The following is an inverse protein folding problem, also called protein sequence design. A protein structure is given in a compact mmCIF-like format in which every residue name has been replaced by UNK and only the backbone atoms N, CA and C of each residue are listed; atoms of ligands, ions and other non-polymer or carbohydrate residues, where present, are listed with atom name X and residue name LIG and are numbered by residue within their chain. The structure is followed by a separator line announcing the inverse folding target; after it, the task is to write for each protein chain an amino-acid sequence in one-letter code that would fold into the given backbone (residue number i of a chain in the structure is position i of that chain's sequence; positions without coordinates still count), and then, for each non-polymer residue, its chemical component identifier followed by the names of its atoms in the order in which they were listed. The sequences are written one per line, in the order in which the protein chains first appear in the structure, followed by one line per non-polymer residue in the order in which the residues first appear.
data_IF_629863732614
#
_entry.id   IF_629863732614
#
_cell.length_a   1.000
_cell.length_b   1.000
_cell.length_c   1.000
_cell.angle_alpha   90.00
_cell.angle_beta   90.00
_cell.angle_gamma   90.00
#
_symmetry.space_group_name_H-M   'P 1'
#
loop_
_entity.id
_entity.type
_entity.pdbx_description
1 polymer ?
#
# COMPACT_ATOMS: atom_id res chain seq x y z
N UNK A 1 6.74 11.11 15.30
CA UNK A 1 5.74 10.92 14.31
C UNK A 1 5.87 11.17 12.92
N UNK A 2 6.55 10.47 12.02
CA UNK A 2 7.71 10.42 10.88
C UNK A 2 5.77 10.78 9.90
N UNK A 3 5.35 11.89 9.45
CA UNK A 3 4.22 12.02 8.52
C UNK A 3 5.28 11.94 6.99
N UNK A 4 4.31 11.52 5.89
CA UNK A 4 4.79 11.87 4.60
C UNK A 4 4.64 13.55 4.39
N UNK A 5 5.86 14.12 4.25
CA UNK A 5 5.85 15.39 3.36
C UNK A 5 5.98 15.34 2.58
N UNK A 6 4.94 16.65 2.20
CA UNK A 6 5.26 17.13 0.65
C UNK A 6 6.16 18.16 -0.09
N UNK A 7 7.29 17.76 -0.42
CA UNK A 7 8.42 18.37 -1.22
C UNK A 7 8.63 19.00 -2.67
N UNK A 8 9.10 19.99 -2.66
CA UNK A 8 9.17 20.25 -4.35
C UNK A 8 10.43 20.08 -4.91
N UNK A 9 10.95 19.44 -5.78
CA UNK A 9 12.08 19.41 -6.44
C UNK A 9 11.72 19.78 -7.64
N UNK A 10 12.43 20.71 -8.39
CA UNK A 10 12.51 21.66 -9.57
C UNK A 10 10.80 21.78 -10.02
N UNK A 11 10.06 21.98 -10.82
CA UNK A 11 8.75 21.52 -11.11
C UNK A 11 7.74 20.73 -10.58
N UNK A 12 8.45 19.70 -9.32
CA UNK A 12 8.12 18.56 -9.29
C UNK A 12 7.61 18.68 -7.84
N UNK A 13 6.46 17.62 -7.17
CA UNK A 13 5.79 17.80 -6.08
C UNK A 13 5.80 16.16 -5.26
N UNK A 14 6.88 15.44 -4.94
CA UNK A 14 6.92 14.21 -4.24
C UNK A 14 6.15 14.60 -2.76
N UNK A 15 5.60 13.30 -2.37
CA UNK A 15 5.83 13.15 -1.35
C UNK A 15 6.94 11.78 -0.55
N UNK A 16 7.57 12.30 0.50
CA UNK A 16 8.96 11.77 1.32
C UNK A 16 8.63 11.83 2.65
N UNK A 17 9.22 10.54 3.17
CA UNK A 17 9.22 10.47 4.22
C UNK A 17 10.04 8.88 4.49
N UNK A 18 10.43 8.74 5.88
CA UNK A 18 10.98 7.51 6.15
C UNK A 18 10.16 5.72 5.86
N UNK A 19 10.67 4.94 5.43
CA UNK A 19 9.72 3.80 5.34
C UNK A 19 9.20 3.29 6.45
N UNK A 20 8.38 3.49 6.44
CA UNK A 20 7.23 2.16 8.29
C UNK A 20 8.18 2.74 9.31
N UNK A 21 8.34 3.66 9.37
CA UNK A 21 9.61 4.12 10.91
C UNK A 21 11.50 2.99 10.42
N UNK A 22 11.61 3.03 9.26
CA UNK A 22 13.35 2.84 8.97
C UNK A 22 13.61 4.12 8.27
N UNK A 23 14.73 4.55 9.43
CA UNK A 23 15.11 6.20 8.31
C UNK A 23 16.08 5.72 7.94
N UNK A 24 16.69 4.85 7.22
CA UNK A 24 17.37 4.52 6.37
C UNK A 24 17.12 4.07 5.25
N UNK A 25 15.89 3.74 4.59
CA UNK A 25 14.97 3.93 3.50
C UNK A 25 13.79 4.94 3.23
N UNK A 26 13.75 5.60 2.59
CA UNK A 26 13.31 7.02 2.20
C UNK A 26 12.23 6.30 1.14
N UNK A 27 11.02 6.31 1.88
CA UNK A 27 9.74 6.18 0.77
C UNK A 27 9.27 7.42 -0.15
N UNK A 28 9.33 7.17 -1.21
CA UNK A 28 8.79 8.21 -1.86
C UNK A 28 7.42 7.76 -3.19
N UNK A 29 6.84 9.27 -3.11
CA UNK A 29 5.25 9.00 -3.83
C UNK A 29 4.97 10.24 -4.83
N UNK A 30 4.77 9.71 -6.27
CA UNK A 30 4.52 11.17 -6.79
C UNK A 30 2.97 11.44 -6.70
N UNK A 31 2.62 12.79 -6.68
CA UNK A 31 1.77 13.27 -6.60
C UNK A 31 0.48 12.84 -7.54
N UNK A 32 -0.57 12.03 -7.32
CA UNK A 32 -1.51 12.11 -8.73
C UNK A 32 -1.22 13.33 -9.13
N UNK A 33 -1.64 12.97 -10.69
CA UNK A 33 -1.51 13.83 -11.84
C UNK A 33 -0.43 13.49 -13.40
N UNK A 34 0.91 14.56 -13.10
CA UNK A 34 2.00 14.55 -14.00
C UNK A 34 2.71 14.14 -13.27
N UNK A 35 3.78 12.71 -13.79
CA UNK A 35 4.72 12.25 -13.68
C UNK A 35 5.47 13.06 -13.52
N UNK A 36 6.62 12.75 -12.32
CA UNK A 36 7.54 14.26 -11.99
C UNK A 36 8.76 13.62 -13.46
N UNK A 37 9.65 14.78 -13.73
CA UNK A 37 10.69 14.74 -14.93
C UNK A 37 12.22 14.08 -13.94
N UNK A 38 12.94 13.40 -14.87
CA UNK A 38 13.96 12.96 -14.20
C UNK A 38 15.07 13.81 -13.51
N UNK A 39 15.05 15.23 -14.12
CA UNK A 39 16.20 15.81 -13.35
C UNK A 39 15.31 16.27 -11.90
N UNK A 40 14.05 16.55 -11.89
CA UNK A 40 13.67 16.71 -10.47
C UNK A 40 13.67 15.11 -9.62
N UNK A 41 13.94 13.62 -10.17
CA UNK A 41 13.60 12.79 -9.45
C UNK A 41 15.24 12.84 -9.32
N UNK A 42 16.29 12.77 -9.66
CA UNK A 42 17.87 13.20 -9.27
C UNK A 42 17.72 14.19 -8.39
N UNK A 43 17.49 15.04 -8.41
CA UNK A 43 17.71 16.33 -6.95
C UNK A 43 16.78 15.87 -5.76
N UNK A 44 15.99 15.19 -5.95
CA UNK A 44 15.24 14.10 -4.84
C UNK A 44 16.45 13.15 -4.63
N UNK A 45 16.86 12.53 -5.29
CA UNK A 45 18.38 10.81 -5.06
C UNK A 45 19.35 12.19 -4.20
N UNK A 46 19.75 12.61 -4.81
CA UNK A 46 21.08 14.00 -4.33
C UNK A 46 20.60 14.51 -2.61
N UNK A 47 19.03 15.05 -2.59
CA UNK A 47 18.82 15.07 -1.48
C UNK A 47 18.96 14.41 -0.15
N UNK A 48 18.27 13.37 -0.57
CA UNK A 48 17.85 12.22 0.21
C UNK A 48 19.00 11.41 0.91
N UNK A 49 20.48 11.22 -0.27
CA UNK A 49 21.42 11.00 0.11
C UNK A 49 22.01 11.87 1.03
N UNK A 50 22.32 13.30 0.90
CA UNK A 50 22.77 13.98 1.79
C UNK A 50 21.70 13.82 3.15
N UNK A 51 20.74 13.94 3.16
CA UNK A 51 20.14 13.27 4.29
C UNK A 51 20.42 12.09 5.46
N UNK A 52 21.37 11.05 4.67
CA UNK A 52 21.32 9.92 5.45
C UNK A 52 21.20 8.71 5.34
N UNK A 53 19.91 8.72 4.11
CA UNK A 53 19.31 7.99 3.47
C UNK A 53 20.29 6.67 2.83
N UNK A 54 19.83 5.28 2.93
CA UNK A 54 21.06 4.56 2.18
C UNK A 54 20.37 3.77 1.46
N UNK A 55 18.77 4.07 0.81
CA UNK A 55 17.90 3.71 -0.43
C UNK A 55 16.83 4.67 -0.45
N UNK A 56 16.16 4.45 -1.71
CA UNK A 56 14.63 4.92 -2.28
C UNK A 56 13.95 3.57 -2.58
N UNK A 57 12.54 3.74 -1.64
CA UNK A 57 11.41 2.90 -2.02
C UNK A 57 10.15 3.81 -2.80
N UNK A 58 9.72 3.19 -3.77
CA UNK A 58 8.92 4.11 -4.93
C UNK A 58 7.32 3.71 -3.82
N UNK A 59 6.40 4.50 -4.09
CA UNK A 59 4.92 3.65 -3.82
C UNK A 59 4.56 2.84 -5.65
N UNK A 60 3.46 1.62 -5.04
CA UNK A 60 3.28 1.14 -6.17
C UNK A 60 2.80 1.87 -7.44
N UNK A 61 3.58 1.73 -8.64
CA UNK A 61 3.47 3.06 -9.83
C UNK A 61 3.01 2.03 -10.78
N UNK A 62 2.10 2.81 -11.75
CA UNK A 62 1.90 2.22 -13.55
C UNK A 62 3.40 2.59 -13.58
N UNK A 63 2.65 1.36 -15.32
CA UNK A 63 4.21 1.49 -16.45
C UNK A 63 4.01 2.94 -16.79
N UNK A 64 3.60 3.63 -16.80
CA UNK A 64 2.95 5.41 -17.16
C UNK A 64 4.25 6.17 -16.40
N UNK A 65 4.01 6.11 -15.19
CA UNK A 65 4.18 6.26 -13.90
C UNK A 65 6.16 5.87 -13.73
N UNK A 66 6.10 4.79 -13.66
CA UNK A 66 7.36 4.10 -13.49
C UNK A 66 8.68 4.83 -14.85
N UNK A 67 8.10 5.03 -15.66
CA UNK A 67 9.77 5.51 -16.74
C UNK A 67 10.35 6.62 -16.19
N UNK A 68 10.19 7.61 -16.16
CA UNK A 68 11.34 8.50 -15.22
C UNK A 68 11.68 8.21 -14.16
N UNK A 69 11.08 7.08 -13.54
CA UNK A 69 12.18 6.90 -12.47
C UNK A 69 13.40 5.84 -12.93
N UNK A 70 13.04 4.69 -13.85
CA UNK A 70 13.77 3.83 -14.58
C UNK A 70 14.85 4.32 -15.41
N UNK A 71 14.38 5.76 -15.82
CA UNK A 71 15.38 7.32 -16.78
C UNK A 71 16.61 7.50 -15.49
N UNK A 72 16.00 7.59 -14.23
CA UNK A 72 16.34 7.84 -13.27
C UNK A 72 17.69 6.96 -12.39
N UNK A 73 17.72 5.46 -12.85
CA UNK A 73 18.43 4.57 -12.51
C UNK A 73 17.61 3.52 -11.38
N UNK A 74 16.12 3.87 -10.98
CA UNK A 74 15.76 2.84 -10.02
C UNK A 74 15.21 1.38 -10.96
N UNK A 75 15.26 0.78 -10.19
CA UNK A 75 15.68 -0.87 -10.56
C UNK A 75 13.71 -1.42 -9.81
N UNK A 76 13.39 -2.48 -10.19
CA UNK A 76 12.10 -2.93 -9.58
C UNK A 76 12.54 -3.93 -8.51
N UNK A 77 12.27 -3.67 -7.53
CA UNK A 77 11.95 -4.05 -6.17
C UNK A 77 11.07 -5.22 -6.48
N UNK A 78 9.46 -4.88 -6.72
CA UNK A 78 8.83 -5.92 -6.48
C UNK A 78 7.57 -5.37 -7.16
N UNK A 79 6.77 -6.46 -8.07
CA UNK A 79 5.86 -6.76 -8.95
C UNK A 79 4.44 -6.63 -8.36
N UNK A 80 3.71 -6.18 -8.65
CA UNK A 80 2.20 -6.10 -8.15
C UNK A 80 1.08 -6.83 -8.92
N UNK A 81 0.28 -7.84 -8.63
CA UNK A 81 -1.07 -7.61 -9.58
C UNK A 81 -1.96 -6.27 -8.81
N UNK A 82 -2.80 -5.95 -10.30
CA UNK A 82 -3.64 -4.78 -9.65
C UNK A 82 -4.94 -5.71 -10.15
N UNK A 83 -5.86 -4.93 -9.45
CA UNK A 83 -7.36 -6.13 -9.72
C UNK A 83 -8.37 -5.13 -9.36
N UNK A 84 -9.26 -5.12 -10.52
CA UNK A 84 -10.19 -4.43 -10.62
C UNK A 84 -11.65 -4.58 -10.30
N UNK A 85 -11.98 -4.05 -9.91
CA UNK A 85 -13.74 -4.51 -9.41
C UNK A 85 -14.82 -3.61 -9.56
N UNK A 86 -16.07 -3.80 -10.78
CA UNK A 86 -16.61 -2.60 -11.06
C UNK A 86 -17.62 -2.15 -9.92
N UNK A 87 -18.24 -1.55 -9.74
CA UNK A 87 -19.20 -1.08 -8.78
C UNK A 87 -20.56 -0.44 -9.34
N UNK A 88 -21.04 -1.34 -9.78
CA UNK A 88 -22.88 -1.25 -9.65
C UNK A 88 -23.85 -1.19 -8.65
N UNK A 89 -24.52 0.34 -8.55
CA UNK A 89 -25.53 0.32 -7.26
C UNK A 89 -26.79 -0.45 -7.46
N UNK A 90 -26.86 -1.06 -8.77
CA UNK A 90 -27.98 -1.94 -8.94
C UNK A 90 -27.54 -3.25 -8.71
N UNK A 91 -26.38 -3.70 -8.75
CA UNK A 91 -25.87 -5.00 -8.66
C UNK A 91 -25.95 -5.68 -7.11
N UNK A 92 -26.47 -6.56 -7.06
CA UNK A 92 -26.86 -7.27 -5.42
C UNK A 92 -25.37 -7.63 -5.45
N UNK A 93 -24.57 -6.66 -4.24
CA UNK A 93 -22.55 -7.30 -3.72
C UNK A 93 -23.06 -8.67 -3.73
N UNK A 94 -22.28 -9.90 -4.03
CA UNK A 94 -22.52 -11.27 -3.83
C UNK A 94 -22.33 -11.19 -2.28
N UNK A 95 -23.09 -11.60 -1.47
CA UNK A 95 -22.86 -12.01 -0.22
C UNK A 95 -21.79 -13.17 -0.17
N UNK A 96 -20.92 -12.60 0.54
CA UNK A 96 -19.73 -13.34 1.52
C UNK A 96 -20.77 -14.51 2.21
N UNK A 97 -19.92 -15.82 2.34
CA UNK A 97 -20.70 -17.08 2.66
C UNK A 97 -20.69 -16.74 4.44
N UNK A 98 -21.51 -16.81 4.74
CA UNK A 98 -21.73 -15.97 6.03
C UNK A 98 -21.60 -16.80 6.97
N UNK A 99 -21.16 -17.95 6.97
CA UNK A 99 -20.93 -19.13 7.70
C UNK A 99 -19.38 -18.51 8.85
N UNK A 100 -19.25 -17.26 8.82
CA UNK A 100 -18.44 -16.55 9.61
C UNK A 100 -19.27 -16.10 11.06
N UNK A 101 -18.28 -16.65 12.15
CA UNK A 101 -19.10 -16.02 13.62
C UNK A 101 -18.40 -14.58 13.96
N UNK A 102 -17.78 -13.99 12.89
CA UNK A 102 -17.17 -12.33 12.82
C UNK A 102 -18.08 -11.50 12.79
N UNK A 103 -18.29 -10.56 13.21
CA UNK A 103 -18.68 -9.33 12.96
C UNK A 103 -17.80 -7.92 12.69
N UNK A 104 -18.67 -6.99 11.91
CA UNK A 104 -17.31 -5.84 11.56
C UNK A 104 -17.54 -4.85 11.87
N UNK A 105 -17.20 -3.85 12.22
CA UNK A 105 -17.38 -2.29 13.22
C UNK A 105 -16.46 -1.43 12.65
N UNK A 106 -16.77 -0.30 12.98
CA UNK A 106 -16.03 0.59 12.89
C UNK A 106 -15.04 0.43 13.70
N UNK A 107 -13.53 0.99 13.02
CA UNK A 107 -11.91 0.87 14.15
C UNK A 107 -12.42 2.08 14.44
N UNK A 108 -11.97 1.87 16.22
CA UNK A 108 -11.79 2.98 16.88
C UNK A 108 -10.35 2.93 17.35
N UNK A 109 -9.47 4.40 18.03
CA UNK A 109 -8.47 4.62 18.28
C UNK A 109 -7.47 3.76 19.04
N UNK A 110 -8.90 2.83 20.26
CA UNK A 110 -8.53 2.18 20.92
C UNK A 110 -7.51 0.45 19.99
N UNK A 111 -8.42 0.12 19.24
CA UNK A 111 -8.75 -0.77 18.19
C UNK A 111 -6.95 -1.06 17.24
N UNK A 112 -5.87 -0.05 17.53
CA UNK A 112 -5.06 0.80 16.58
C UNK A 112 -3.95 -0.91 17.49
N UNK A 113 -3.77 -1.06 18.28
CA UNK A 113 -2.56 -1.80 18.81
C UNK A 113 -3.10 -3.54 18.81
N UNK A 114 -4.42 -4.02 18.55
CA UNK A 114 -4.79 -5.44 18.21
C UNK A 114 -4.46 -4.53 17.08
N UNK A 115 -4.54 -4.27 15.97
CA UNK A 115 -4.88 -3.99 14.36
C UNK A 115 -3.62 -3.75 13.58
N UNK A 116 -2.43 -3.64 14.58
CA UNK A 116 -0.86 -3.75 14.55
C UNK A 116 -0.20 -4.89 14.64
N UNK A 117 -0.82 -5.62 15.53
CA UNK A 117 -0.89 -7.06 16.03
C UNK A 117 -0.80 -8.12 15.29
N UNK A 118 -2.25 -8.01 14.42
CA UNK A 118 -3.17 -9.04 13.44
C UNK A 118 -1.88 -8.59 12.19
N UNK A 119 -2.17 -6.99 12.28
CA UNK A 119 -1.06 -6.97 10.72
C UNK A 119 0.50 -7.56 10.99
N UNK A 120 0.91 -7.36 11.58
CA UNK A 120 2.46 -7.99 11.66
C UNK A 120 2.51 -9.65 11.75
N UNK A 121 1.33 -10.24 11.99
CA UNK A 121 0.92 -11.46 12.05
C UNK A 121 0.75 -12.42 10.16
N UNK A 122 0.17 -11.06 10.13
CA UNK A 122 -0.64 -11.56 8.44
C UNK A 122 0.58 -10.83 7.14
N UNK A 123 1.89 -10.18 7.57
CA UNK A 123 2.61 -9.79 6.87
C UNK A 123 4.11 -10.20 7.06
N UNK A 124 5.15 -10.56 5.80
CA UNK A 124 6.93 -10.55 6.47
C UNK A 124 6.84 -9.03 7.26
N UNK A 125 8.47 -8.91 7.69
CA UNK A 125 8.51 -7.60 8.22
C UNK A 125 8.88 -6.56 7.69
N UNK A 126 9.04 -6.82 6.31
CA UNK A 126 9.68 -5.51 5.19
C UNK A 126 7.88 -4.55 4.91
N UNK A 127 7.22 -5.54 4.76
CA UNK A 127 5.64 -5.09 4.39
C UNK A 127 5.07 -4.93 5.75
N UNK A 128 5.13 -4.91 6.85
CA UNK A 128 4.18 -4.78 8.42
C UNK A 128 4.28 -3.23 8.34
N UNK A 129 3.05 -3.18 8.82
CA UNK A 129 2.69 -1.32 9.66
C UNK A 129 3.23 -1.01 10.64
N UNK A 130 4.19 0.01 10.76
CA UNK A 130 4.24 0.84 12.00
C UNK A 130 2.46 1.77 12.46
N UNK A 131 2.90 2.55 13.32
CA UNK A 131 1.45 3.54 13.67
C UNK A 131 1.48 4.90 12.52
N UNK A 132 2.82 4.93 12.14
CA UNK A 132 2.86 5.75 10.99
C UNK A 132 1.84 4.99 9.20
N UNK A 133 2.20 4.36 8.98
CA UNK A 133 1.98 3.65 8.09
C UNK A 133 0.51 3.37 7.60
N UNK A 134 0.18 2.81 9.38
CA UNK A 134 -1.76 2.58 9.37
C UNK A 134 -1.81 4.14 9.35
N UNK A 135 -1.67 5.42 9.88
CA UNK A 135 -1.94 6.68 9.28
C UNK A 135 -1.67 7.22 7.83
N UNK A 136 -1.00 7.02 7.72
CA UNK A 136 -0.79 7.39 6.21
C UNK A 136 -1.68 6.68 5.43
N UNK A 137 -2.01 4.88 5.32
CA UNK A 137 -3.14 4.37 4.51
C UNK A 137 -4.23 4.83 4.79
N UNK A 138 -4.23 5.25 6.14
CA UNK A 138 -5.98 6.00 6.10
C UNK A 138 -6.23 7.39 5.63
N UNK A 139 -5.40 8.02 5.43
CA UNK A 139 -4.91 9.45 4.77
C UNK A 139 -4.27 9.65 3.37
N UNK A 140 -4.20 8.23 3.03
CA UNK A 140 -3.79 8.18 1.59
C UNK A 140 -4.66 9.01 0.35
N UNK A 141 -6.02 8.90 0.97
CA UNK A 141 -7.27 9.54 0.33
C UNK A 141 -8.23 10.41 0.93
N UNK A 142 -8.83 11.73 0.32
CA UNK A 142 -9.79 12.24 1.13
C UNK A 142 -10.70 11.91 1.69
N UNK A 143 -10.94 10.47 1.38
CA UNK A 143 -12.17 9.83 1.86
C UNK A 143 -11.93 8.53 1.99
N UNK A 144 -11.53 8.06 3.38
CA UNK A 144 -11.24 6.50 4.23
C UNK A 144 -12.43 5.97 4.20
N UNK A 145 -11.83 5.03 5.16
CA UNK A 145 -12.74 3.95 6.37
C UNK A 145 -12.02 3.14 6.68
N UNK A 146 -11.80 3.00 8.10
CA UNK A 146 -11.45 1.96 8.59
C UNK A 146 -12.34 1.11 9.11
N UNK A 147 -12.34 -0.09 9.18
CA UNK A 147 -13.05 -1.38 9.78
C UNK A 147 -12.48 -2.59 10.45
N UNK A 148 -13.06 -2.82 11.46
CA UNK A 148 -12.15 -4.01 12.02
C UNK A 148 -13.65 -5.43 12.42
N UNK A 149 -12.22 -6.04 11.92
CA UNK A 149 -13.53 -7.37 12.29
C UNK A 149 -13.05 -8.18 13.85
N UNK A 150 -14.30 -8.74 14.27
CA UNK A 150 -14.18 -8.83 15.86
C UNK A 150 -14.80 -10.02 15.86
N UNK A 151 -14.53 -11.18 16.44
CA UNK A 151 -15.08 -12.47 17.24
C UNK A 151 -14.79 -12.46 18.57
N UNK A 152 -16.02 -12.69 19.50
CA UNK A 152 -15.82 -12.40 20.66
C UNK A 152 -15.32 -11.37 21.53
N UNK A 153 -15.93 -10.38 20.86
CA UNK A 153 -14.87 -8.75 21.11
C UNK A 153 -13.40 -8.43 20.76
N UNK A 154 -12.55 -9.72 20.31
CA UNK A 154 -11.20 -9.70 19.95
C UNK A 154 -11.19 -9.84 18.30
N UNK A 155 -10.03 -8.98 18.03
CA UNK A 155 -9.64 -7.74 16.52
C UNK A 155 -8.96 -9.19 16.22
N UNK A 156 -9.77 -9.61 14.64
CA UNK A 156 -8.81 -10.78 14.26
C UNK A 156 -8.91 -10.70 12.86
N UNK A 157 -9.15 -9.58 12.26
CA UNK A 157 -8.70 -8.85 11.07
C UNK A 157 -9.61 -7.10 11.07
N UNK A 158 -8.48 -6.22 9.80
CA UNK A 158 -8.97 -5.16 9.19
C UNK A 158 -8.86 -4.74 7.87
N UNK A 159 -9.46 -3.69 7.69
CA UNK A 159 -9.68 -3.02 6.07
C UNK A 159 -9.40 -1.46 6.38
N UNK A 160 -8.49 -1.18 5.49
CA UNK A 160 -8.85 0.14 5.06
C UNK A 160 -9.06 0.33 3.91
N UNK A 161 -10.05 1.14 3.30
CA UNK A 161 -10.23 1.72 1.99
C UNK A 161 -10.80 2.81 2.13
N UNK A 162 -10.08 3.52 1.30
CA UNK A 162 -10.22 5.09 0.77
C UNK A 162 -10.68 4.94 -0.57
N UNK A 163 -11.25 6.55 -0.91
CA UNK A 163 -11.71 6.86 -2.03
C UNK A 163 -11.51 8.31 -2.20
N UNK A 164 -10.95 8.35 -4.18
CA UNK A 164 -10.82 9.46 -4.51
C UNK A 164 -11.22 9.58 -5.75
N UNK A 165 -12.28 10.77 -5.67
CA UNK A 165 -13.47 11.00 -7.24
C UNK A 165 -14.13 9.51 -7.63
N UNK A 166 -14.40 8.98 -8.68
CA UNK A 166 -15.31 7.72 -8.59
C UNK A 166 -14.33 6.86 -8.84
N UNK A 167 -13.23 6.59 -8.13
CA UNK A 167 -12.71 5.49 -7.63
C UNK A 167 -12.02 4.93 -6.10
N UNK A 168 -12.51 3.88 -5.81
CA UNK A 168 -12.06 2.79 -4.70
C UNK A 168 -11.02 2.28 -4.62
N UNK A 169 -10.12 1.91 -3.44
CA UNK A 169 -9.24 1.82 -3.42
C UNK A 169 -9.00 0.82 -1.80
N UNK A 170 -9.01 -0.47 -1.80
CA UNK A 170 -8.39 -1.46 -0.50
C UNK A 170 -7.16 -1.16 -0.59
N UNK A 171 -6.91 -0.38 0.51
CA UNK A 171 -5.45 0.16 0.78
C UNK A 171 -4.70 -0.66 1.71
N UNK A 172 -5.41 -1.70 2.20
CA UNK A 172 -4.73 -2.82 3.26
C UNK A 172 -6.24 -3.56 3.54
N UNK A 173 -5.82 -4.73 3.67
CA UNK A 173 -6.48 -5.66 3.75
C UNK A 173 -5.90 -6.79 5.29
N UNK A 174 -5.82 -7.60 6.15
CA UNK A 174 -5.23 -8.56 6.72
C UNK A 174 -6.21 -9.10 8.14
N UNK A 175 -5.82 -10.48 8.21
CA UNK A 175 -6.42 -11.48 8.84
C UNK A 175 -6.10 -12.16 9.54
N UNK A 176 -5.78 -11.91 10.78
CA UNK A 176 -4.89 -13.59 11.97
C UNK A 176 -5.00 -14.41 11.29
N UNK A 177 -3.56 -15.17 10.80
CA UNK A 177 -3.39 -16.47 10.35
C UNK A 177 -4.78 -17.61 11.03
N UNK A 178 -4.66 -17.73 12.45
CA UNK A 178 -5.35 -18.88 12.71
C UNK A 178 -6.91 -18.51 12.40
N UNK A 179 -7.18 -17.20 11.83
CA UNK A 179 -8.65 -17.14 11.54
C UNK A 179 -8.79 -16.57 9.82
N UNK A 180 -8.20 -17.07 9.36
CA UNK A 180 -8.17 -17.16 7.91
C UNK A 180 -8.58 -17.90 7.02
N UNK A 181 -9.63 -18.30 5.92
CA UNK A 181 -10.21 -19.26 5.00
C UNK A 181 -11.61 -19.11 5.62
N UNK A 182 -11.91 -18.96 6.95
CA UNK A 182 -12.77 -18.62 7.57
C UNK A 182 -13.89 -17.82 7.28
N UNK A 183 -14.00 -16.75 5.99
CA UNK A 183 -14.59 -15.72 5.51
C UNK A 183 -14.45 -14.25 5.92
N UNK A 184 -13.18 -14.32 6.73
CA UNK A 184 -13.35 -13.00 7.33
C UNK A 184 -12.76 -11.92 6.42
N UNK A 185 -12.00 -12.18 5.67
CA UNK A 185 -11.62 -11.57 5.01
C UNK A 185 -12.86 -10.78 3.79
N UNK A 186 -13.30 -11.60 3.25
CA UNK A 186 -14.48 -11.59 2.23
C UNK A 186 -15.41 -10.97 2.66
N UNK A 187 -15.56 -11.14 4.18
CA UNK A 187 -16.60 -10.00 4.94
C UNK A 187 -16.20 -8.16 5.03
N UNK A 188 -15.04 -8.44 5.17
CA UNK A 188 -14.12 -7.32 5.03
C UNK A 188 -13.67 -6.69 3.93
N UNK A 189 -14.02 -7.36 3.02
CA UNK A 189 -13.94 -6.63 1.10
C UNK A 189 -15.16 -6.34 1.35
N UNK A 190 -16.48 -7.22 1.73
CA UNK A 190 -17.68 -6.86 1.09
C UNK A 190 -18.15 -5.87 1.61
N UNK A 191 -17.43 -5.53 2.60
CA UNK A 191 -18.30 -3.96 3.31
C UNK A 191 -17.32 -2.95 2.83
N UNK A 192 -16.44 -3.28 2.24
CA UNK A 192 -15.54 -2.00 1.65
C UNK A 192 -16.53 -1.94 0.01
N UNK A 193 -17.08 -3.07 -0.32
CA UNK A 193 -17.27 -2.82 -1.94
C UNK A 193 -18.56 -1.81 -1.62
N UNK A 194 -19.42 -1.99 -0.73
CA UNK A 194 -20.99 -1.94 -0.74
C UNK A 194 -20.78 -0.25 0.10
N UNK A 195 -19.77 0.08 0.64
CA UNK A 195 -19.43 1.00 1.39
C UNK A 195 -19.21 2.18 0.25
N UNK A 196 -18.34 1.31 -0.75
CA UNK A 196 -17.83 2.49 -2.10
C UNK A 196 -18.81 2.80 -2.73
N UNK A 197 -19.60 1.57 -3.10
CA UNK A 197 -21.00 2.19 -4.33
C UNK A 197 -21.54 3.13 -3.68
N UNK A 198 -22.00 2.78 -2.38
CA UNK A 198 -23.09 3.88 -1.33
C UNK A 198 -22.40 5.08 -1.66
N UNK A 199 -20.74 5.51 -1.57
CA UNK A 199 -20.35 6.45 -1.58
C UNK A 199 -20.14 7.01 -2.87
N UNK A 200 -20.45 6.60 -4.15
CA UNK A 200 -20.36 7.11 -5.56
C UNK A 200 -19.30 6.38 -6.25
N UNK A 201 -18.50 5.49 -5.85
CA UNK A 201 -17.50 4.99 -6.65
C UNK A 201 -17.85 4.08 -7.43
N UNK A 202 -17.44 4.22 -8.63
CA UNK A 202 -17.42 3.56 -10.25
C UNK A 202 -17.09 2.22 -9.91
N UNK A 203 -15.38 2.45 -9.17
CA UNK A 203 -14.35 1.04 -9.54
C UNK A 203 -13.55 1.66 -8.24
N UNK A 204 -13.56 -0.18 -7.59
CA UNK A 204 -12.72 -0.64 -6.51
C UNK A 204 -11.28 -1.23 -7.59
N UNK A 205 -10.02 -0.69 -6.78
CA UNK A 205 -8.94 -1.28 -7.01
C UNK A 205 -8.07 -1.96 -5.71
N UNK A 206 -7.58 -2.49 -6.11
CA UNK A 206 -6.37 -3.29 -4.87
C UNK A 206 -5.02 -4.19 -5.59
N UNK A 207 -4.36 -4.18 -4.91
CA UNK A 207 -2.93 -4.85 -5.58
C UNK A 207 -2.84 -5.82 -4.70
N UNK A 208 -2.23 -6.61 -4.96
CA UNK A 208 -0.92 -7.72 -4.02
C UNK A 208 -0.37 -7.70 -4.75
N UNK A 209 0.80 -9.01 -3.98
CA UNK A 209 2.57 -9.00 -4.64
C UNK A 209 1.69 -10.32 -5.46
N UNK A 210 2.63 -10.74 -6.18
CA UNK A 210 2.41 -11.87 -7.80
C UNK A 210 2.62 -13.12 -6.81
N UNK A 211 3.19 -13.69 -5.82
CA UNK A 211 3.11 -14.50 -5.48
C UNK A 211 1.57 -14.95 -4.44
N UNK A 212 0.94 -13.67 -4.06
CA UNK A 212 0.18 -13.48 -2.82
C UNK A 212 -1.02 -14.76 -4.09
N UNK A 213 -1.23 -15.47 -4.42
CA UNK A 213 -2.09 -16.79 -5.04
C UNK A 213 -3.15 -16.85 -4.06
N UNK A 214 -3.37 -16.74 -2.70
CA UNK A 214 -4.55 -16.69 -2.15
C UNK A 214 -4.99 -15.47 -1.75
N UNK A 215 -4.37 -14.19 -2.13
CA UNK A 215 -5.29 -12.94 -1.98
C UNK A 215 -6.03 -12.95 -3.34
N UNK A 216 -5.11 -13.11 -4.49
CA UNK A 216 -5.53 -13.02 -6.12
C UNK A 216 -7.30 -14.36 -6.22
N UNK A 217 -6.50 -15.27 -5.37
CA UNK A 217 -8.07 -15.90 -5.77
C UNK A 217 -9.06 -16.02 -4.93
N UNK A 218 -9.00 -14.70 -3.49
CA UNK A 218 -10.12 -14.40 -2.66
C UNK A 218 -10.84 -13.37 -3.72
N UNK A 219 -9.95 -12.17 -4.41
CA UNK A 219 -10.27 -11.00 -4.93
C UNK A 219 -11.04 -11.63 -6.35
N UNK A 220 -10.41 -12.56 -6.99
CA UNK A 220 -11.44 -13.09 -8.28
C UNK A 220 -13.17 -13.83 -7.54
N UNK A 221 -12.91 -14.35 -6.84
CA UNK A 221 -14.15 -15.16 -6.24
C UNK A 221 -15.05 -14.02 -5.80
N UNK A 222 -14.47 -12.57 -4.98
CA UNK A 222 -15.69 -11.28 -5.02
C UNK A 222 -15.52 -10.91 -6.06
N UNK A 223 -15.02 -10.92 -7.08
CA UNK A 223 -15.69 -10.12 -8.75
C UNK A 223 -14.32 -9.53 -8.87
N UNK A 224 -13.74 -9.37 -8.28
CA UNK A 224 -12.36 -8.51 -9.20
C UNK A 224 -11.69 -9.28 -10.62
N UNK A 225 -12.06 -8.34 -11.55
CA UNK A 225 -10.47 -9.03 -12.54
C UNK A 225 -8.94 -8.51 -12.46
N UNK A 226 -8.34 -9.66 -13.01
CA UNK A 226 -7.00 -9.31 -12.78
C UNK A 226 -6.75 -8.15 -14.10
N UNK A 227 -6.18 -6.73 -14.16
CA UNK A 227 -5.47 -5.60 -15.23
C UNK A 227 -4.30 -6.22 -15.61
N UNK A 228 -4.14 -6.06 -16.92
CA UNK A 228 -3.36 -6.64 -18.19
C UNK A 228 -2.40 -5.76 -17.82
N UNK A 229 -1.81 -5.02 -16.86
CA UNK A 229 -1.21 -4.22 -16.79
C UNK A 229 -0.65 -4.25 -14.99
N UNK A 230 0.29 -4.76 -14.08
CA UNK A 230 0.30 -4.51 -12.88
C UNK A 230 0.70 -2.78 -12.26
N UNK A 231 1.42 -3.09 -11.43
CA UNK A 231 2.39 -2.35 -10.54
C UNK A 231 3.63 -2.73 -10.23
N UNK A 232 4.69 -1.86 -10.29
CA UNK A 232 5.82 -2.64 -9.77
C UNK A 232 6.23 -1.10 -8.39
N UNK A 233 6.79 -1.70 -7.17
CA UNK A 233 7.58 -0.79 -6.41
C UNK A 233 9.21 -0.70 -7.19
N UNK A 234 9.62 0.01 -7.15
CA UNK A 234 10.89 0.33 -7.60
C UNK A 234 11.74 1.06 -6.21
N UNK A 235 13.40 0.17 -6.54
CA UNK A 235 14.23 0.88 -5.59
C UNK A 235 15.31 1.53 -6.09
N UNK A 236 15.98 2.27 -5.34
CA UNK A 236 17.14 2.97 -6.00
C UNK A 236 18.33 2.89 -4.39
N UNK A 237 19.24 2.57 -4.84
CA UNK A 237 20.08 1.87 -3.66
C UNK A 237 20.98 4.04 -3.50
N UNK A 238 21.31 4.14 -2.35
CA UNK A 238 22.47 5.47 -1.88
C UNK A 238 23.40 4.89 -1.69
N UNK A 239 24.65 4.50 -2.31
CA UNK A 239 25.99 4.58 -1.37
C UNK A 239 25.95 5.32 -0.32
N UNK A 240 26.46 5.04 0.55
CA UNK A 240 27.07 5.39 1.75
C UNK A 240 28.28 6.74 1.55
N UNK A 241 28.01 7.76 2.06
CA UNK A 241 29.02 9.05 1.45
C UNK A 241 30.28 9.10 2.31
N UNK A 242 30.26 8.38 3.47
CA UNK A 242 31.13 8.00 4.91
C UNK A 242 31.98 6.93 4.06
N UNK A 243 31.92 6.08 3.06
CA UNK A 243 32.87 5.00 2.86
C UNK A 243 33.41 5.07 1.22
N UNK A 244 34.10 6.42 1.14
CA UNK A 244 34.76 6.87 0.21
C UNK A 244 36.09 4.99 -0.50
N UNK A 245 35.31 4.02 -1.15
CA UNK A 245 35.58 2.91 -1.28
C UNK A 245 37.56 2.76 -1.06
N UNK A 246 37.35 1.64 0.26
CA UNK A 246 38.66 1.48 0.22
C UNK A 246 39.36 0.62 -0.65
N UNK A 247 40.67 1.91 -1.78
CA UNK A 247 41.15 1.02 -2.59
C UNK A 247 41.87 -0.13 -2.39
N UNK A 248 41.81 -0.91 -1.46
CA UNK A 248 42.74 -2.23 -0.93
C UNK A 248 42.15 -3.36 -1.55
N UNK A 249 41.33 -3.54 -1.89
CA UNK A 249 40.39 -5.07 -2.34
C UNK A 249 40.80 -5.67 -3.99
N UNK A 250 41.71 -4.82 -4.14
CA UNK A 250 42.46 -5.19 -5.20
C UNK A 250 44.03 -5.30 -5.49
N UNK A 251 44.35 -6.71 -4.81
CA UNK A 251 45.07 -7.40 -5.20
C UNK A 251 45.72 -8.82 -4.16
N UNK A 252 44.70 -10.04 -4.79
CA UNK A 252 45.39 -10.86 -3.96
C UNK A 252 44.77 -12.75 -4.33
#
# INVERSE_FOLDING_TARGET
MTRLDTVQWGADRLRVGPWRGDHRIAYLAPIPGRPPDVASIQQCISSLQSQGYTAILTSALSPAEQRPFLQAEFTVHEHLHLLRHPLDRSAPVTTADRSSSATTRRGRRGDRGAVLEVDHLAFSPFWRFDRAGLDDARNATPVSRFRVATEAGTVIGYAVTGRAGPISYLQRLAVHPDRQRLGVASLLVDDALRWAARRGARTMLVNTQEQNAAAVALYERLGFALEPDGLDVLEHDLPDLADPGDPTRDHG
#
